data_IF_868946885886
#
_entry.id   IF_868946885886
#
_cell.length_a   1.000
_cell.length_b   1.000
_cell.length_c   1.000
_cell.angle_alpha   90.00
_cell.angle_beta   90.00
_cell.angle_gamma   90.00
#
_symmetry.space_group_name_H-M   'P 1'
#
loop_
_entity.id
_entity.type
_entity.pdbx_description
1 polymer ?
#
# COMPACT_ATOMS: atom_id res chain seq x y z
N UNK A 1 11.29 -10.88 -1.78
CA UNK A 1 9.77 -10.55 -1.01
C UNK A 1 8.32 -10.08 -1.57
N UNK A 2 7.74 -10.70 -1.22
CA UNK A 2 5.89 -10.31 -1.99
C UNK A 2 5.25 -9.77 -0.93
N UNK A 3 5.04 -8.03 -1.40
CA UNK A 3 4.65 -7.43 -0.27
C UNK A 3 3.33 -6.86 0.12
N UNK A 4 2.37 -6.38 0.66
CA UNK A 4 1.00 -5.36 0.42
C UNK A 4 1.31 -4.59 1.32
N UNK A 5 1.44 -3.32 1.39
CA UNK A 5 1.45 -1.99 2.53
C UNK A 5 0.19 -1.76 2.53
N UNK A 6 -0.28 -1.95 3.98
CA UNK A 6 -1.73 -1.58 4.31
C UNK A 6 -1.70 -0.24 5.37
N UNK A 7 -2.86 0.28 5.48
CA UNK A 7 -2.39 1.44 6.60
C UNK A 7 -3.73 2.97 6.29
N UNK A 8 -3.64 3.73 7.24
CA UNK A 8 -4.19 4.85 7.69
C UNK A 8 -3.32 6.01 6.39
N UNK A 9 -3.95 6.79 5.51
CA UNK A 9 -3.32 7.66 5.19
C UNK A 9 -2.34 8.58 6.26
N UNK A 10 -1.08 9.04 5.79
CA UNK A 10 0.12 9.94 6.60
C UNK A 10 0.73 8.48 7.81
N UNK A 11 0.24 6.94 7.13
CA UNK A 11 1.33 6.25 8.21
C UNK A 11 2.31 5.92 7.82
N UNK A 12 2.88 6.57 6.56
CA UNK A 12 4.28 6.12 5.80
C UNK A 12 4.44 5.55 4.47
N UNK A 13 3.19 4.85 4.36
CA UNK A 13 3.61 3.74 3.25
C UNK A 13 4.53 3.96 2.64
N UNK A 14 4.05 5.00 1.53
CA UNK A 14 4.72 5.54 0.46
C UNK A 14 6.15 5.72 0.63
N UNK A 15 7.11 6.79 1.88
CA UNK A 15 7.82 6.75 2.06
C UNK A 15 8.80 4.91 2.11
N UNK A 16 8.23 4.23 3.26
CA UNK A 16 8.74 3.00 3.30
C UNK A 16 8.74 1.95 1.68
N UNK A 17 7.57 2.22 0.85
CA UNK A 17 8.07 1.66 -0.10
C UNK A 17 9.34 2.04 -1.22
N UNK A 18 9.41 3.24 -1.11
CA UNK A 18 10.44 3.83 -1.68
C UNK A 18 11.72 3.48 -1.00
N UNK A 19 11.68 3.45 0.07
CA UNK A 19 13.22 3.34 0.44
C UNK A 19 13.45 1.77 0.30
N UNK A 20 12.36 0.80 0.73
CA UNK A 20 12.76 -0.89 0.44
C UNK A 20 13.08 -1.35 -1.32
N UNK A 21 12.47 -0.02 -2.03
CA UNK A 21 12.12 -0.10 -3.33
C UNK A 21 14.09 0.21 -3.82
N UNK A 22 14.50 1.26 -3.15
CA UNK A 22 15.66 1.65 -3.00
C UNK A 22 16.70 0.57 -2.80
N UNK A 23 16.37 -0.09 -1.37
CA UNK A 23 17.16 -0.90 -0.88
C UNK A 23 17.27 -2.34 -1.84
N UNK A 24 16.24 -2.84 -2.87
CA UNK A 24 16.22 -3.57 -3.79
C UNK A 24 17.35 -3.23 -4.81
N UNK A 25 17.10 -2.22 -5.47
CA UNK A 25 17.74 -1.76 -6.38
C UNK A 25 19.36 -1.27 -6.39
N UNK A 26 19.61 -0.62 -5.13
CA UNK A 26 20.98 -0.86 -4.73
C UNK A 26 21.62 -1.98 -4.67
N UNK A 27 21.12 -3.54 -4.55
CA UNK A 27 21.41 -4.37 -4.41
C UNK A 27 20.98 -5.35 -5.95
N UNK A 28 20.93 -4.99 -7.14
CA UNK A 28 20.46 -5.09 -8.16
C UNK A 28 19.58 -6.41 -8.50
N UNK A 29 18.41 -5.77 -8.00
CA UNK A 29 17.27 -6.51 -7.98
C UNK A 29 16.18 -5.29 -8.20
N UNK A 30 15.43 -6.17 -9.36
CA UNK A 30 13.99 -5.37 -9.79
C UNK A 30 12.85 -5.95 -9.10
N UNK A 31 12.52 -4.37 -8.51
CA UNK A 31 10.88 -4.72 -7.82
C UNK A 31 9.72 -4.65 -9.00
N UNK A 32 8.88 -5.05 -8.67
CA UNK A 32 7.63 -4.67 -9.61
C UNK A 32 6.61 -3.79 -8.09
N UNK A 33 6.26 -1.96 -8.91
CA UNK A 33 6.24 -1.33 -7.62
C UNK A 33 4.91 -0.49 -8.05
N UNK A 34 3.46 -1.25 -7.36
CA UNK A 34 1.93 -0.71 -8.00
C UNK A 34 1.55 0.03 -7.06
N UNK A 35 0.33 0.79 -7.13
CA UNK A 35 -0.25 1.34 -6.23
C UNK A 35 -1.73 1.41 -6.54
N UNK A 36 -2.64 1.53 -5.44
CA UNK A 36 -4.33 1.02 -6.10
C UNK A 36 -4.84 2.46 -5.86
N UNK A 37 -5.60 2.39 -6.93
CA UNK A 37 -6.07 3.44 -7.74
C UNK A 37 -7.38 4.03 -6.93
N UNK A 38 -7.56 4.07 -5.55
CA UNK A 38 -8.59 4.50 -5.08
C UNK A 38 -8.16 6.01 -4.87
N UNK A 39 -7.13 6.34 -4.99
CA UNK A 39 -7.06 7.70 -5.14
C UNK A 39 -6.29 8.28 -6.79
N UNK A 40 -6.49 9.18 -7.26
CA UNK A 40 -5.55 9.59 -8.64
C UNK A 40 -4.20 8.85 -8.74
N UNK A 41 -3.91 7.91 -8.99
CA UNK A 41 -2.63 7.76 -8.80
C UNK A 41 -1.64 8.55 -9.84
N UNK A 42 -0.77 8.72 -8.56
CA UNK A 42 0.12 10.01 -9.51
C UNK A 42 1.01 9.57 -10.82
N UNK A 43 1.00 7.82 -11.35
CA UNK A 43 1.92 7.44 -12.39
C UNK A 43 0.87 8.23 -13.80
N UNK A 44 -0.47 8.71 -13.37
CA UNK A 44 -1.59 9.15 -14.35
C UNK A 44 -1.09 10.75 -14.79
N UNK A 45 -1.30 11.27 -15.86
CA UNK A 45 -1.00 12.22 -16.13
C UNK A 45 -1.75 13.53 -15.57
N UNK A 46 -1.90 14.88 -15.31
CA UNK A 46 -2.27 15.27 -14.38
C UNK A 46 -3.60 15.86 -15.02
N UNK A 47 -3.79 15.67 -16.09
CA UNK A 47 -5.35 15.84 -17.31
C UNK A 47 -5.99 14.78 -16.78
N UNK A 48 -5.26 13.66 -16.91
CA UNK A 48 -5.94 11.96 -16.31
C UNK A 48 -6.43 11.93 -15.04
N UNK A 49 -5.36 12.55 -14.11
CA UNK A 49 -6.09 12.58 -12.75
C UNK A 49 -7.10 13.61 -12.40
N UNK A 50 -7.37 14.90 -12.94
CA UNK A 50 -8.01 15.75 -12.89
C UNK A 50 -9.38 14.88 -13.33
N UNK A 51 -9.55 14.13 -14.66
CA UNK A 51 -10.74 13.83 -15.44
C UNK A 51 -11.37 12.28 -14.36
N UNK A 52 -10.04 11.60 -13.62
CA UNK A 52 -10.93 10.51 -12.77
C UNK A 52 -11.40 10.87 -11.51
N UNK A 53 -11.59 12.08 -11.04
CA UNK A 53 -12.29 12.23 -9.93
C UNK A 53 -14.33 12.72 -10.11
N UNK A 54 -13.72 12.77 -11.86
CA UNK A 54 -15.19 12.82 -12.12
C UNK A 54 -15.89 11.66 -12.87
N UNK A 55 -14.90 10.99 -12.56
CA UNK A 55 -15.53 9.24 -13.17
C UNK A 55 -17.35 8.95 -12.97
N UNK A 56 -18.19 8.32 -13.58
CA UNK A 56 -19.25 7.84 -12.65
C UNK A 56 -18.63 7.00 -11.87
N UNK A 57 -19.67 6.19 -10.43
CA UNK A 57 -19.40 5.47 -9.95
C UNK A 57 -18.97 4.06 -10.17
N UNK A 58 -19.69 4.15 -11.26
CA UNK A 58 -19.83 2.57 -12.08
C UNK A 58 -18.62 2.00 -12.36
N UNK A 59 -18.24 3.31 -12.77
CA UNK A 59 -17.03 3.47 -13.80
C UNK A 59 -15.63 2.75 -12.74
N UNK A 60 -15.56 4.04 -11.66
CA UNK A 60 -14.73 3.92 -11.09
C UNK A 60 -14.63 2.22 -10.09
N UNK A 61 -15.85 2.00 -10.05
CA UNK A 61 -15.81 0.76 -9.16
C UNK A 61 -15.52 -0.51 -10.05
N UNK A 62 -15.45 -0.66 -11.44
CA UNK A 62 -15.70 -1.04 -12.25
C UNK A 62 -13.66 -1.12 -12.22
N UNK A 63 -12.78 -0.08 -12.14
CA UNK A 63 -11.30 0.16 -12.75
C UNK A 63 -10.89 -0.43 -11.26
N UNK A 64 -11.08 -0.06 -10.42
CA UNK A 64 -10.83 -0.97 -8.81
C UNK A 64 -10.84 -2.21 -9.17
N UNK A 65 -12.12 -2.82 -9.34
CA UNK A 65 -12.20 -4.56 -9.22
C UNK A 65 -11.36 -5.33 -10.15
N UNK A 66 -11.10 -4.64 -11.65
CA UNK A 66 -10.27 -4.73 -12.56
C UNK A 66 -9.10 -4.76 -12.33
N UNK A 67 -8.15 -3.80 -11.13
CA UNK A 67 -7.27 -3.87 -10.97
C UNK A 67 -6.58 -4.49 -9.49
N UNK A 68 -8.01 -5.02 -8.71
CA UNK A 68 -7.60 -5.94 -7.60
C UNK A 68 -7.33 -7.25 -8.25
N UNK A 69 -7.93 -7.83 -9.53
CA UNK A 69 -6.94 -8.83 -10.27
C UNK A 69 -6.41 -8.57 -10.46
N UNK A 70 -5.71 -7.29 -11.39
CA UNK A 70 -4.48 -7.23 -12.09
C UNK A 70 -3.47 -7.74 -10.85
N UNK A 71 -3.35 -7.03 -9.73
CA UNK A 71 -2.50 -7.06 -8.66
C UNK A 71 -2.24 -8.99 -8.49
N UNK A 72 -2.94 -9.11 -8.40
CA UNK A 72 -3.31 -10.90 -7.91
C UNK A 72 -2.42 -11.49 -8.69
N UNK A 73 -2.10 -11.47 -10.35
CA UNK A 73 -1.47 -11.70 -11.28
C UNK A 73 -0.11 -11.16 -10.78
N UNK A 74 -0.05 -9.77 -10.87
CA UNK A 74 1.31 -9.33 -10.91
C UNK A 74 1.72 -10.12 -9.16
N UNK A 75 1.48 -10.27 -8.53
CA UNK A 75 2.53 -10.93 -7.09
C UNK A 75 2.59 -12.01 -7.10
N UNK A 76 1.74 -12.83 -8.17
CA UNK A 76 2.34 -14.09 -8.71
C UNK A 76 3.31 -14.22 -9.54
N UNK A 77 3.63 -13.55 -10.51
CA UNK A 77 4.15 -13.23 -11.71
C UNK A 77 5.92 -12.85 -10.83
N UNK A 78 6.14 -11.94 -10.34
CA UNK A 78 6.94 -11.58 -9.83
C UNK A 78 6.93 -11.64 -8.41
N UNK A 79 8.82 -12.23 -8.42
CA UNK A 79 9.30 -12.46 -6.84
C UNK A 79 9.28 -11.24 -5.76
N UNK A 80 9.54 -10.03 -6.31
CA UNK A 80 9.29 -8.74 -5.35
C UNK A 80 8.45 -7.70 -6.36
N UNK A 81 7.35 -8.05 -5.57
CA UNK A 81 6.53 -7.55 -5.61
C UNK A 81 6.10 -6.36 -4.28
N UNK A 82 5.90 -4.78 -4.23
CA UNK A 82 5.10 -3.71 -3.31
C UNK A 82 4.51 -3.07 -3.66
N UNK A 83 3.12 -3.47 -3.47
CA UNK A 83 1.79 -3.08 -3.41
C UNK A 83 1.29 -1.99 -2.46
N UNK A 84 0.81 -0.86 -2.74
CA UNK A 84 0.22 0.39 -1.72
C UNK A 84 -0.68 -0.19 -1.63
N UNK A 85 -1.85 -0.74 -0.73
CA UNK A 85 -2.95 -0.71 0.04
C UNK A 85 -3.98 -1.85 -0.30
N UNK A 86 -4.39 -1.68 -1.84
CA UNK A 86 -5.30 -2.87 -2.57
C UNK A 86 -6.79 -3.18 -1.55
N UNK A 87 -7.27 -4.67 -1.55
CA UNK A 87 -8.66 -4.31 -1.35
C UNK A 87 -9.01 -3.83 0.13
N UNK A 88 -7.84 -3.70 1.13
CA UNK A 88 -8.33 -3.79 2.47
C UNK A 88 -8.40 -1.87 2.47
N UNK A 89 -7.40 -1.11 1.79
CA UNK A 89 -7.53 -0.01 1.51
C UNK A 89 -9.07 0.81 1.36
N UNK A 90 -9.59 -0.34 0.38
CA UNK A 90 -10.73 0.37 -0.14
C UNK A 90 -11.70 -0.09 0.24
N UNK A 91 -12.12 -1.34 1.28
CA UNK A 91 -12.76 -1.51 2.14
C UNK A 91 -13.12 -0.64 3.04
N UNK A 92 -11.94 0.09 3.73
CA UNK A 92 -11.64 0.82 4.98
C UNK A 92 -12.72 2.42 4.25
N UNK A 93 -11.75 2.86 3.49
CA UNK A 93 -12.31 4.13 2.72
C UNK A 93 -13.90 4.12 2.36
N UNK A 94 -13.87 2.91 1.69
CA UNK A 94 -15.19 3.01 0.40
C UNK A 94 -16.64 3.07 1.82
N UNK A 95 -16.41 2.24 2.80
CA UNK A 95 -17.07 2.21 4.01
C UNK A 95 -17.61 3.78 5.00
N UNK A 96 -16.14 4.34 4.95
CA UNK A 96 -16.51 6.00 5.31
C UNK A 96 -16.27 6.82 4.65
N UNK A 97 -16.27 6.89 3.02
CA UNK A 97 -16.30 7.78 2.25
C UNK A 97 -17.04 7.65 1.00
N UNK A 98 -17.64 6.18 0.58
CA UNK A 98 -18.08 5.97 -0.27
C UNK A 98 -19.37 6.24 -1.05
N UNK A 99 -20.22 6.79 0.20
CA UNK A 99 -21.74 7.26 0.01
C UNK A 99 -21.69 8.68 1.01
N UNK A 100 -20.76 9.50 0.89
CA UNK A 100 -20.51 10.74 1.48
C UNK A 100 -20.99 11.70 -0.06
N UNK A 101 -22.01 12.44 0.14
CA UNK A 101 -21.90 13.33 -1.29
C UNK A 101 -20.67 14.70 -1.30
N UNK A 102 -20.80 14.34 -2.30
CA UNK A 102 -19.48 15.22 -3.03
C UNK A 102 -18.02 14.40 -2.84
N UNK A 103 -18.02 13.19 -2.34
CA UNK A 103 -16.54 12.53 -2.36
C UNK A 103 -16.55 12.21 -3.63
N UNK A 104 -15.16 12.49 -4.05
CA UNK A 104 -15.01 12.07 -6.01
C UNK A 104 -13.82 11.00 -5.70
N UNK A 105 -13.54 10.92 -4.78
CA UNK A 105 -12.56 9.71 -4.88
C UNK A 105 -12.76 7.90 -5.09
N UNK A 106 -13.88 8.11 -3.82
CA UNK A 106 -14.37 6.79 -3.33
C UNK A 106 -15.86 6.49 -4.52
N UNK A 107 -15.94 5.22 -5.12
CA UNK A 107 -17.33 5.01 -5.34
C UNK A 107 -18.05 4.63 -4.07
N UNK A 108 -19.25 4.63 -4.36
CA UNK A 108 -20.74 4.04 -3.56
C UNK A 108 -20.31 2.67 -3.52
N UNK A 109 -19.53 1.35 -3.04
CA UNK A 109 -19.69 0.46 -3.50
C UNK A 109 -20.73 -0.34 -2.64
N UNK A 110 -21.27 -1.42 -3.44
CA UNK A 110 -21.64 -2.45 -3.59
C UNK A 110 -21.51 -3.27 -2.81
N UNK A 111 -20.10 -3.52 -2.54
CA UNK A 111 -19.38 -4.54 -2.29
C UNK A 111 -19.54 -4.73 -0.71
N UNK A 112 -20.31 -4.33 0.06
CA UNK A 112 -20.08 -4.85 1.56
C UNK A 112 -20.63 -6.13 1.64
N UNK A 113 -21.54 -6.64 0.60
CA UNK A 113 -22.65 -7.87 0.72
C UNK A 113 -21.81 -8.95 -0.27
N UNK A 114 -21.24 -8.79 -1.51
CA UNK A 114 -19.96 -9.47 -1.99
C UNK A 114 -18.73 -9.48 -2.13
N UNK A 115 -18.11 -8.73 -1.39
CA UNK A 115 -16.82 -9.03 -1.26
C UNK A 115 -15.86 -9.82 -0.65
N UNK A 116 -16.44 -10.38 0.34
CA UNK A 116 -15.98 -11.72 0.98
C UNK A 116 -15.39 -12.46 0.21
N UNK A 117 -16.57 -13.38 -0.50
CA UNK A 117 -16.20 -14.41 -0.96
C UNK A 117 -14.96 -14.14 -2.41
N UNK A 118 -15.43 -13.12 -3.10
CA UNK A 118 -14.22 -12.59 -4.09
C UNK A 118 -12.99 -12.35 -3.44
N UNK A 119 -12.85 -11.48 -2.39
CA UNK A 119 -11.91 -11.13 -2.04
C UNK A 119 -11.02 -12.61 -1.13
N UNK A 120 -11.62 -13.15 -0.39
CA UNK A 120 -11.36 -14.62 0.40
C UNK A 120 -10.59 -15.38 -0.92
N UNK A 121 -11.31 -15.62 -2.58
CA UNK A 121 -10.29 -16.06 -4.01
C UNK A 121 -9.42 -16.13 -4.05
N UNK A 122 -8.87 -14.29 -3.68
CA UNK A 122 -8.17 -13.74 -4.33
C UNK A 122 -6.89 -14.07 -3.13
N UNK A 123 -7.20 -13.59 -2.40
CA UNK A 123 -6.45 -13.92 -1.08
C UNK A 123 -5.55 -15.03 -0.76
N UNK A 124 -6.77 -16.06 -1.11
CA UNK A 124 -5.94 -17.68 -0.76
C UNK A 124 -5.40 -17.99 -2.34
N UNK A 125 -5.27 -17.26 -2.96
CA UNK A 125 -4.34 -17.31 -4.54
C UNK A 125 -2.63 -16.90 -4.24
N UNK A 126 -2.37 -15.92 -2.67
CA UNK A 126 -1.08 -15.24 -2.70
C UNK A 126 -1.01 -15.79 -1.24
N UNK A 127 -0.62 -17.32 -0.82
CA UNK A 127 -0.10 -17.48 -0.05
C UNK A 127 1.37 -17.11 1.40
N UNK A 128 2.14 -16.70 0.12
CA UNK A 128 3.61 -16.33 0.08
C UNK A 128 3.73 -14.61 0.40
N UNK A 129 2.61 -13.74 0.54
CA UNK A 129 2.10 -12.40 0.63
C UNK A 129 2.94 -12.18 2.32
N UNK A 130 3.01 -11.16 2.29
CA UNK A 130 3.82 -10.45 3.42
C UNK A 130 2.75 -9.08 3.68
N UNK A 131 1.55 -9.27 4.45
CA UNK A 131 1.18 -8.31 4.62
C UNK A 131 1.86 -7.22 5.82
N UNK A 132 1.94 -5.89 5.40
CA UNK A 132 2.85 -5.38 6.50
C UNK A 132 1.39 -4.19 6.67
N UNK A 133 1.31 -3.82 7.99
CA UNK A 133 0.56 -2.63 8.32
C UNK A 133 1.20 -2.04 9.18
N UNK A 134 0.79 -0.54 8.37
CA UNK A 134 1.49 0.90 8.89
C UNK A 134 0.47 1.72 9.89
N UNK A 135 0.75 1.48 10.94
CA UNK A 135 0.43 3.01 11.88
C UNK A 135 1.31 3.61 12.47
N UNK A 136 0.04 5.04 12.99
CA UNK A 136 1.12 5.91 13.46
C UNK A 136 -0.12 6.62 14.58
N UNK A 137 0.78 7.17 15.68
CA UNK A 137 -0.18 8.11 16.70
C UNK A 137 -1.03 8.98 16.00
N UNK A 138 -2.03 9.16 16.36
CA UNK A 138 -3.07 10.49 15.84
C UNK A 138 -2.73 11.78 15.73
N UNK A 139 -2.14 12.04 16.34
CA UNK A 139 -1.14 13.34 16.27
C UNK A 139 0.25 13.17 15.52
N UNK A 140 0.78 12.06 15.32
CA UNK A 140 1.97 12.19 14.31
C UNK A 140 1.62 12.01 12.98
N UNK A 141 -0.07 11.23 12.82
CA UNK A 141 -1.06 11.80 11.41
C UNK A 141 -1.40 13.38 11.07
N UNK A 142 -1.97 13.70 12.26
CA UNK A 142 -2.53 15.03 12.40
C UNK A 142 -1.17 16.19 11.72
N UNK A 143 -0.12 16.23 11.93
CA UNK A 143 1.13 16.93 11.87
C UNK A 143 1.70 16.26 10.94
N UNK A 144 1.68 15.29 10.17
CA UNK A 144 2.10 15.09 8.90
C UNK A 144 1.13 15.39 7.88
N UNK A 145 -0.09 15.59 8.66
CA UNK A 145 -1.32 16.31 7.53
C UNK A 145 -0.51 17.92 7.17
N UNK A 146 -0.18 18.63 8.20
CA UNK A 146 -0.37 19.74 8.33
C UNK A 146 1.26 20.22 7.77
N UNK A 147 2.12 19.38 7.49
CA UNK A 147 3.44 19.70 7.10
C UNK A 147 4.01 19.31 5.66
N UNK A 148 3.12 18.29 5.25
CA UNK A 148 3.16 17.85 4.30
C UNK A 148 1.72 17.26 3.49
N UNK A 149 1.03 18.34 3.27
CA UNK A 149 -0.29 17.82 2.65
C UNK A 149 -0.13 17.30 1.59
N UNK A 150 -0.97 16.13 1.32
CA UNK A 150 -1.79 15.62 -0.21
C UNK A 150 -1.79 16.34 -0.83
N UNK A 151 -1.88 16.73 -2.31
CA UNK A 151 -2.99 16.63 -3.43
C UNK A 151 -3.97 16.26 -3.37
N UNK A 152 -4.29 14.53 -3.33
CA UNK A 152 -5.59 14.29 -3.31
C UNK A 152 -5.68 13.80 -1.70
N UNK A 153 -5.90 14.52 -0.83
CA UNK A 153 -6.20 13.94 0.72
C UNK A 153 -7.41 13.38 0.80
N UNK A 154 -7.53 11.75 1.18
CA UNK A 154 -8.92 11.68 1.43
C UNK A 154 -9.87 11.41 2.54
N UNK A 155 -8.76 11.61 3.91
CA UNK A 155 -9.32 11.11 5.54
C UNK A 155 -9.19 13.00 5.76
N UNK A 156 -10.30 12.76 6.98
CA UNK A 156 -10.34 14.52 7.50
C UNK A 156 -10.23 14.01 9.11
N UNK A 157 -9.17 14.77 9.62
CA UNK A 157 -8.59 14.56 10.97
C UNK A 157 -9.23 14.09 12.05
N UNK A 158 -10.72 14.29 12.24
CA UNK A 158 -11.81 13.80 12.93
C UNK A 158 -12.03 12.38 12.96
N UNK A 159 -11.74 11.80 11.67
CA UNK A 159 -11.80 10.48 11.43
C UNK A 159 -10.76 9.50 11.60
N UNK A 160 -9.23 9.62 12.27
CA UNK A 160 -8.67 9.28 12.26
C UNK A 160 -8.83 8.52 12.89
N UNK A 161 -9.37 8.25 14.28
CA UNK A 161 -9.25 7.44 15.29
C UNK A 161 -10.00 5.61 15.03
N UNK A 162 -11.40 6.26 14.10
CA UNK A 162 -12.54 5.14 13.55
C UNK A 162 -12.03 4.58 12.61
N UNK A 163 -10.90 5.37 11.76
CA UNK A 163 -10.33 4.98 10.40
C UNK A 163 -9.21 3.60 10.98
N UNK A 164 -8.11 4.12 11.66
CA UNK A 164 -7.32 3.23 12.22
C UNK A 164 -7.66 2.17 12.83
N UNK A 165 -9.13 1.86 13.38
CA UNK A 165 -9.79 0.71 13.95
C UNK A 165 -10.69 0.33 13.02
N UNK A 166 -10.59 0.61 11.82
CA UNK A 166 -11.17 -0.36 11.03
C UNK A 166 -10.22 -1.19 9.95
N UNK A 167 -8.58 -0.28 9.55
CA UNK A 167 -7.41 -0.98 9.36
C UNK A 167 -7.40 -1.95 10.17
N UNK A 168 -7.69 -2.26 11.56
CA UNK A 168 -7.19 -3.25 12.73
C UNK A 168 -8.08 -4.32 12.40
N UNK A 169 -9.51 -4.04 12.11
CA UNK A 169 -10.72 -4.92 11.97
C UNK A 169 -10.39 -5.33 10.07
N UNK A 170 -10.05 -5.03 9.47
CA UNK A 170 -10.18 -4.83 8.12
C UNK A 170 -8.74 -6.42 7.58
N UNK A 171 -7.50 -5.46 8.32
CA UNK A 171 -5.85 -6.69 8.75
C UNK A 171 -6.77 -8.09 9.95
N UNK A 172 -7.14 -7.84 10.12
CA UNK A 172 -7.46 -8.85 11.23
C UNK A 172 -8.43 -9.96 10.45
N UNK A 173 -9.24 -9.46 9.47
CA UNK A 173 -10.76 -10.50 8.73
C UNK A 173 -9.54 -11.11 7.39
N UNK A 174 -8.46 -10.62 7.17
CA UNK A 174 -7.16 -10.49 5.86
C UNK A 174 -7.05 -12.54 5.83
N UNK A 175 -7.36 -13.48 4.96
CA UNK A 175 -6.53 -14.57 5.20
C UNK A 175 -5.01 -14.43 5.16
N UNK A 176 -4.70 -13.39 4.51
CA UNK A 176 -3.04 -13.49 4.49
C UNK A 176 -2.52 -13.38 6.00
N UNK A 177 -2.93 -12.60 7.10
CA UNK A 177 -2.55 -12.67 8.31
C UNK A 177 -2.82 -14.43 9.07
N UNK A 178 -3.44 -15.22 8.31
CA UNK A 178 -3.64 -16.84 9.23
C UNK A 178 -2.33 -17.73 8.89
N UNK A 179 -1.35 -17.50 7.94
CA UNK A 179 0.10 -17.84 7.81
C UNK A 179 0.60 -17.69 8.31
N UNK A 180 0.53 -16.02 9.42
CA UNK A 180 2.10 -15.62 10.18
C UNK A 180 2.56 -14.26 9.57
N UNK A 181 2.31 -13.98 8.69
CA UNK A 181 2.83 -13.06 7.26
C UNK A 181 2.08 -11.51 7.83
N UNK A 182 1.85 -11.75 8.64
CA UNK A 182 1.15 -10.02 9.34
C UNK A 182 2.73 -9.74 10.19
N UNK A 183 3.03 -8.09 9.34
CA UNK A 183 4.23 -7.70 10.07
C UNK A 183 3.28 -6.14 10.18
N UNK A 184 3.19 -5.65 11.88
CA UNK A 184 2.78 -4.13 12.45
C UNK A 184 4.06 -3.31 12.81
N UNK A 185 3.94 -2.12 11.86
CA UNK A 185 4.69 -1.11 12.09
C UNK A 185 4.45 -0.25 12.70
N UNK A 186 4.70 0.35 14.02
CA UNK A 186 4.20 1.68 14.08
C UNK A 186 5.86 2.78 13.82
N UNK A 187 5.27 4.05 13.07
CA UNK A 187 6.20 4.99 12.85
C UNK A 187 6.03 6.04 13.59
N UNK A 188 5.04 6.33 14.63
CA UNK A 188 4.83 7.57 15.22
C UNK A 188 6.42 8.13 15.54
N UNK A 189 7.95 7.55 15.84
CA UNK A 189 8.74 8.25 16.51
C UNK A 189 9.63 7.81 15.82
N UNK A 190 9.41 6.74 14.51
CA UNK A 190 10.99 6.19 14.00
C UNK A 190 11.22 6.87 12.57
N UNK A 191 12.68 7.54 12.54
CA UNK A 191 12.67 7.82 10.77
C UNK A 191 12.08 6.87 10.17
N UNK A 192 12.13 6.72 8.54
CA UNK A 192 12.27 6.67 7.85
C UNK A 192 12.78 5.31 7.62
N UNK A 193 14.52 5.37 7.80
CA UNK A 193 15.70 4.54 7.88
C UNK A 193 15.24 3.18 9.23
N UNK A 194 15.04 3.85 10.15
CA UNK A 194 14.40 2.86 11.45
C UNK A 194 13.26 1.95 11.21
N UNK A 195 12.58 2.70 10.16
CA UNK A 195 11.44 1.76 10.10
C UNK A 195 11.87 0.79 8.86
N UNK A 196 12.89 1.16 8.15
CA UNK A 196 13.36 0.61 7.01
C UNK A 196 13.69 -0.94 7.41
N UNK A 197 14.38 -0.89 8.63
CA UNK A 197 15.70 -1.83 9.41
C UNK A 197 14.56 -2.98 9.85
N UNK A 198 13.57 -1.89 10.55
CA UNK A 198 12.49 -2.69 11.52
C UNK A 198 11.92 -3.83 10.92
N UNK A 199 11.45 -3.14 9.19
CA UNK A 199 10.82 -4.42 8.41
C UNK A 199 11.28 -5.12 8.24
N UNK A 200 12.87 -5.09 7.73
CA UNK A 200 13.70 -5.97 7.06
C UNK A 200 14.18 -6.76 8.10
N UNK A 201 14.47 -6.76 9.35
CA UNK A 201 14.63 -7.53 10.81
C UNK A 201 13.12 -8.23 10.92
N UNK A 202 12.53 -7.89 10.84
CA UNK A 202 10.99 -8.62 11.37
C UNK A 202 10.52 -9.63 10.15
N UNK A 203 10.79 -9.19 8.65
CA UNK A 203 10.55 -9.56 7.68
C UNK A 203 11.42 -11.45 7.35
N UNK A 204 12.82 -11.10 7.70
CA UNK A 204 13.73 -12.35 7.81
C UNK A 204 13.14 -13.63 7.86
N UNK A 205 12.27 -14.04 9.22
CA UNK A 205 11.70 -15.07 8.94
C UNK A 205 10.73 -16.08 8.11
N UNK A 206 10.60 -14.66 7.29
CA UNK A 206 8.79 -14.89 6.58
C UNK A 206 9.34 -15.22 5.11
N UNK A 207 11.03 -14.83 4.82
CA UNK A 207 11.59 -14.63 3.07
C UNK A 207 12.42 -15.87 2.97
N UNK A 208 12.60 -16.11 2.10
CA UNK A 208 13.29 -17.16 1.12
C UNK A 208 14.69 -17.15 1.96
N UNK A 209 15.70 -18.27 1.70
CA UNK A 209 17.01 -18.45 2.01
C UNK A 209 17.95 -17.41 0.84
N UNK A 210 16.87 -17.55 -0.34
CA UNK A 210 18.09 -16.61 -1.35
C UNK A 210 17.64 -15.26 -1.28
N UNK A 211 16.24 -14.31 -0.66
CA UNK A 211 16.03 -13.67 -0.10
C UNK A 211 16.96 -12.93 1.24
N UNK A 212 17.56 -13.64 1.96
CA UNK A 212 18.12 -13.95 3.26
C UNK A 212 19.61 -13.75 2.53
N UNK A 213 19.96 -14.45 1.81
CA UNK A 213 21.74 -14.27 1.31
C UNK A 213 22.03 -13.12 0.37
N UNK A 214 20.41 -11.81 -0.42
CA UNK A 214 21.26 -11.22 -1.09
C UNK A 214 21.24 -9.58 0.24
N UNK A 215 19.94 -10.14 1.09
CA UNK A 215 20.32 -9.04 2.21
C UNK A 215 21.83 -9.27 2.85
N UNK A 216 22.09 -9.97 3.32
CA UNK A 216 23.57 -10.17 3.51
C UNK A 216 24.43 -9.82 3.05
N UNK A 217 24.75 -9.89 1.63
CA UNK A 217 25.47 -9.10 0.46
C UNK A 217 25.57 -8.21 0.52
N UNK A 218 27.26 -7.63 0.54
CA UNK A 218 27.55 -6.10 0.24
C UNK A 218 26.76 -5.90 -0.73
N UNK A 219 26.30 -3.91 -0.59
CA UNK A 219 25.97 -3.70 -1.36
C UNK A 219 27.30 -3.11 -2.68
N UNK A 220 26.60 -3.63 -3.77
CA UNK A 220 27.53 -3.55 -5.25
C UNK A 220 28.52 -1.85 -4.71
N UNK A 221 29.56 -1.98 -5.31
CA UNK A 221 30.18 -0.33 -5.13
C UNK A 221 29.75 0.21 -7.23
N UNK A 222 29.17 1.08 -7.20
CA UNK A 222 28.75 2.27 -8.35
C UNK A 222 27.94 3.05 -7.74
N UNK A 223 28.03 3.69 -8.65
CA UNK A 223 26.95 5.01 -8.93
C UNK A 223 25.66 4.04 -9.28
N UNK A 224 24.59 4.24 -8.41
CA UNK A 224 23.03 3.29 -8.93
C UNK A 224 22.49 5.10 -8.65
N UNK A 225 22.07 5.43 -9.75
CA UNK A 225 20.88 6.48 -9.74
C UNK A 225 19.78 5.88 -9.55
N UNK A 226 19.16 6.09 -7.94
CA UNK A 226 18.17 5.74 -7.40
C UNK A 226 17.13 6.53 -8.04
N UNK A 227 16.61 5.94 -9.18
CA UNK A 227 15.60 7.56 -9.65
C UNK A 227 13.85 7.67 -9.05
N UNK A 228 13.96 9.00 -8.22
CA UNK A 228 12.90 8.96 -7.66
C UNK A 228 12.46 10.70 -7.79
N UNK A 229 11.84 10.45 -7.96
CA UNK A 229 10.81 11.55 -8.40
C UNK A 229 9.64 11.76 -6.94
N UNK A 230 9.46 12.46 -5.90
CA UNK A 230 8.18 12.51 -5.24
C UNK A 230 6.94 11.38 -5.63
N UNK A 231 7.56 10.24 -4.83
CA UNK A 231 6.69 9.31 -5.11
C UNK A 231 6.00 8.55 -6.42
N UNK A 232 6.79 8.54 -7.42
CA UNK A 232 6.40 7.89 -8.23
C UNK A 232 7.64 7.33 -9.27
N UNK A 233 7.68 6.48 -9.53
CA UNK A 233 8.91 5.82 -10.57
C UNK A 233 8.78 6.62 -11.98
N UNK A 234 9.37 7.36 -12.97
CA UNK A 234 9.31 7.52 -14.00
C UNK A 234 9.52 5.89 -14.81
N UNK A 235 8.48 5.20 -15.08
CA UNK A 235 8.83 4.40 -16.25
C UNK A 235 10.24 4.81 -17.30
N UNK A 236 10.98 4.54 -17.39
CA UNK A 236 11.61 5.16 -18.57
C UNK A 236 11.82 4.00 -19.68
#
# INVERSE_FOLDING_TARGET
MRSIFVGIEYAGKSTLINLLDAYYQKRRRRTHLDDHFTIPDASLSPVSRAQYVHYPDDVKERMQRMQLHYHVEVIRNYPHTLIAGWHIEEAVYCDVYGNVAGNSYYPNYIYHNQRHYEVMVMEARLPDVVLIHLTADDEAIRERMRTDPHEYQVIDEKDIPDLKKRFEDEVDRSLLTRNGHLITLDTTKKSPEESLDELLLKTDPLVTDGELAMRAMPVPEGDYEVRYEKGVRKMG
#
